data_IF_896884039826
#
_entry.id   IF_896884039826
#
_cell.length_a   1.000
_cell.length_b   1.000
_cell.length_c   1.000
_cell.angle_alpha   90.00
_cell.angle_beta   90.00
_cell.angle_gamma   90.00
#
_symmetry.space_group_name_H-M   'P 1'
#
loop_
_entity.id
_entity.type
_entity.pdbx_description
1 polymer ?
#
# COMPACT_ATOMS: atom_id res chain seq x y z
N UNK A 1 13.21 12.59 -40.46
CA UNK A 1 15.10 12.21 -40.83
C UNK A 1 15.68 11.35 -39.66
N UNK A 2 15.57 10.44 -39.46
CA UNK A 2 16.73 9.67 -38.56
C UNK A 2 17.59 8.95 -38.87
N UNK A 3 18.80 9.71 -38.61
CA UNK A 3 19.99 8.78 -39.16
C UNK A 3 20.24 7.67 -38.70
N UNK A 4 21.20 6.82 -39.92
CA UNK A 4 21.81 5.53 -39.62
C UNK A 4 22.97 6.00 -38.84
N UNK A 5 23.13 4.69 -38.15
CA UNK A 5 24.60 4.02 -37.95
C UNK A 5 25.23 3.57 -39.04
N UNK A 6 26.44 3.54 -39.50
CA UNK A 6 26.88 3.08 -40.16
C UNK A 6 28.59 2.52 -39.67
N UNK A 7 29.06 1.58 -39.51
CA UNK A 7 30.01 1.95 -38.79
C UNK A 7 30.74 0.37 -37.88
N UNK A 8 30.56 -0.58 -39.09
CA UNK A 8 31.24 -2.48 -38.86
C UNK A 8 30.49 -3.38 -38.37
N UNK A 9 29.53 -3.75 -38.89
CA UNK A 9 28.78 -4.95 -38.34
C UNK A 9 27.78 -5.30 -39.32
N UNK A 10 28.34 -5.59 -41.01
CA UNK A 10 27.67 -6.37 -42.11
C UNK A 10 27.12 -7.76 -41.80
N UNK A 11 26.74 -7.98 -40.13
CA UNK A 11 26.17 -9.25 -39.83
C UNK A 11 24.52 -9.05 -39.25
N UNK A 12 23.83 -8.11 -38.81
CA UNK A 12 23.22 -8.21 -38.05
C UNK A 12 22.78 -8.59 -36.90
N UNK A 13 23.71 -9.55 -35.98
CA UNK A 13 23.21 -10.18 -34.95
C UNK A 13 24.53 -11.09 -34.10
N UNK A 14 25.27 -11.38 -33.60
CA UNK A 14 26.34 -12.20 -33.28
C UNK A 14 25.91 -12.44 -31.84
N UNK A 15 26.83 -13.41 -31.59
CA UNK A 15 26.59 -13.87 -30.03
C UNK A 15 25.96 -12.86 -29.35
N UNK A 16 26.18 -12.23 -28.89
CA UNK A 16 26.14 -11.10 -28.13
C UNK A 16 25.32 -10.17 -28.44
N UNK A 17 24.43 -9.80 -29.27
CA UNK A 17 23.34 -8.95 -29.50
C UNK A 17 22.00 -9.03 -28.71
N UNK A 18 22.06 -9.61 -27.45
CA UNK A 18 21.48 -10.01 -26.63
C UNK A 18 20.60 -8.51 -25.48
N UNK A 19 21.48 -7.36 -25.93
CA UNK A 19 21.29 -6.12 -25.60
C UNK A 19 20.75 -4.80 -26.54
N UNK A 20 19.36 -4.27 -26.30
CA UNK A 20 18.97 -3.98 -27.25
C UNK A 20 18.43 -2.33 -26.19
N UNK A 21 18.41 -1.05 -27.14
CA UNK A 21 18.55 0.28 -26.45
C UNK A 21 18.03 1.17 -27.20
N UNK A 22 17.01 1.88 -26.83
CA UNK A 22 16.64 3.54 -26.92
C UNK A 22 17.02 4.28 -26.13
N UNK A 23 18.13 5.83 -26.15
CA UNK A 23 18.77 6.19 -25.63
C UNK A 23 18.76 7.86 -26.09
N UNK A 24 18.02 8.81 -25.59
CA UNK A 24 17.87 9.98 -25.69
C UNK A 24 19.23 10.76 -25.30
N UNK A 25 19.52 11.90 -26.01
CA UNK A 25 20.99 12.54 -25.50
C UNK A 25 20.50 13.07 -24.04
N UNK A 26 19.58 13.42 -23.32
CA UNK A 26 18.92 14.05 -22.37
C UNK A 26 19.31 12.95 -21.10
N UNK A 27 19.39 11.47 -21.49
CA UNK A 27 19.81 10.65 -21.04
C UNK A 27 18.69 9.53 -20.14
N UNK A 28 17.36 9.98 -21.09
CA UNK A 28 16.27 8.87 -21.01
C UNK A 28 17.03 7.34 -21.10
N UNK A 29 16.48 6.30 -20.95
CA UNK A 29 16.63 4.96 -21.66
C UNK A 29 15.23 4.14 -21.62
N UNK A 30 15.42 3.32 -22.73
CA UNK A 30 14.70 2.02 -22.63
C UNK A 30 15.72 1.02 -22.87
N UNK A 31 15.64 -0.04 -22.23
CA UNK A 31 16.64 -1.73 -22.11
C UNK A 31 16.09 -2.48 -22.28
N UNK A 32 16.59 -3.70 -23.10
CA UNK A 32 15.93 -4.57 -23.22
C UNK A 32 17.37 -6.06 -23.33
N UNK A 33 16.72 -6.69 -22.73
CA UNK A 33 17.66 -7.64 -22.38
C UNK A 33 17.45 -9.51 -22.65
N UNK A 34 17.51 -9.98 -23.76
CA UNK A 34 17.30 -11.23 -23.98
C UNK A 34 18.11 -12.33 -23.66
N UNK A 35 18.75 -12.39 -22.74
CA UNK A 35 19.46 -13.35 -21.98
C UNK A 35 18.77 -13.27 -20.46
N UNK A 36 18.44 -12.16 -19.66
CA UNK A 36 17.54 -11.90 -18.83
C UNK A 36 15.84 -11.70 -18.64
N UNK A 37 15.75 -11.36 -20.28
CA UNK A 37 14.71 -11.58 -20.26
C UNK A 37 13.66 -10.36 -19.83
N UNK A 38 14.42 -9.26 -19.44
CA UNK A 38 14.16 -7.99 -18.33
C UNK A 38 13.69 -6.83 -19.41
N UNK A 39 13.04 -5.93 -19.03
CA UNK A 39 13.32 -5.10 -19.52
C UNK A 39 13.43 -3.62 -18.50
N UNK A 40 13.59 -2.47 -19.64
CA UNK A 40 13.98 -1.63 -17.79
C UNK A 40 13.38 -0.03 -18.45
N UNK A 41 13.00 0.86 -18.14
CA UNK A 41 12.70 2.32 -18.76
C UNK A 41 13.05 3.41 -17.32
N UNK A 42 13.96 4.26 -17.59
CA UNK A 42 15.08 4.55 -16.78
C UNK A 42 14.73 6.58 -16.98
N UNK A 43 14.93 7.30 -16.36
CA UNK A 43 15.23 8.71 -16.76
C UNK A 43 16.62 9.14 -15.59
N UNK A 44 16.55 10.04 -16.29
CA UNK A 44 17.71 10.53 -15.57
C UNK A 44 17.85 11.07 -14.47
N UNK A 45 16.81 11.63 -13.46
CA UNK A 45 16.31 11.42 -12.38
C UNK A 45 16.56 10.56 -11.40
N UNK A 46 16.75 9.52 -11.99
CA UNK A 46 17.29 8.08 -10.96
C UNK A 46 15.47 7.25 -10.83
N UNK A 47 14.45 7.88 -11.94
CA UNK A 47 13.21 7.22 -12.04
C UNK A 47 12.94 5.80 -12.32
N UNK A 48 12.40 4.55 -12.51
CA UNK A 48 12.99 3.20 -13.07
C UNK A 48 11.32 2.83 -13.33
N UNK A 49 10.92 2.19 -14.21
CA UNK A 49 10.06 0.89 -14.79
C UNK A 49 11.14 -0.34 -14.75
N UNK A 50 10.53 -1.44 -14.25
CA UNK A 50 11.60 -2.79 -14.23
C UNK A 50 10.90 -3.80 -13.79
N UNK A 51 10.97 -4.53 -15.29
CA UNK A 51 10.41 -6.10 -15.66
C UNK A 51 11.52 -7.21 -15.52
N UNK A 52 11.84 -7.68 -14.59
CA UNK A 52 13.00 -8.91 -14.47
C UNK A 52 12.92 -9.86 -14.89
N UNK A 53 12.06 -10.10 -15.97
CA UNK A 53 12.09 -11.54 -16.52
C UNK A 53 11.80 -12.80 -15.73
N UNK A 54 11.60 -12.74 -14.35
CA UNK A 54 11.48 -13.93 -13.67
C UNK A 54 9.79 -13.39 -13.39
N UNK A 55 9.00 -12.39 -13.84
CA UNK A 55 7.56 -12.05 -13.23
C UNK A 55 7.37 -10.83 -12.04
N UNK A 56 8.82 -10.41 -11.81
CA UNK A 56 8.16 -9.34 -10.90
C UNK A 56 8.47 -8.17 -11.81
N UNK A 57 7.99 -7.28 -10.95
CA UNK A 57 8.05 -5.48 -11.27
C UNK A 57 8.59 -4.89 -10.31
N UNK A 58 9.42 -3.88 -10.47
CA UNK A 58 9.72 -2.90 -9.59
C UNK A 58 9.50 -1.23 -10.28
N UNK A 59 8.87 -0.98 -9.48
CA UNK A 59 8.66 0.92 -10.07
C UNK A 59 9.30 1.92 -9.22
N UNK A 60 10.10 2.42 -9.51
CA UNK A 60 10.86 3.45 -8.39
C UNK A 60 10.61 5.29 -8.83
N UNK A 61 10.75 5.85 -7.66
CA UNK A 61 10.64 7.06 -8.16
C UNK A 61 11.33 8.17 -6.85
N UNK A 62 12.44 8.89 -6.60
CA UNK A 62 12.88 8.96 -5.79
C UNK A 62 12.63 10.56 -4.91
N UNK A 63 11.08 10.78 -5.56
CA UNK A 63 10.62 12.00 -4.96
C UNK A 63 8.82 11.47 -4.49
N UNK A 64 8.28 11.75 -5.59
CA UNK A 64 6.84 11.48 -5.43
C UNK A 64 6.06 10.77 -6.60
N UNK A 65 4.99 9.73 -6.13
CA UNK A 65 4.29 8.72 -7.23
C UNK A 65 2.70 9.10 -6.83
N UNK A 66 2.26 9.00 -8.00
CA UNK A 66 0.83 9.84 -7.77
C UNK A 66 0.03 8.82 -8.93
N UNK A 67 -1.01 7.98 -8.34
CA UNK A 67 -2.41 7.28 -8.89
C UNK A 67 -3.19 8.07 -9.26
N UNK A 68 -4.03 8.67 -10.14
CA UNK A 68 -5.07 9.02 -10.75
C UNK A 68 -6.13 8.19 -11.34
N UNK A 69 -7.39 8.02 -11.10
CA UNK A 69 -8.30 6.96 -11.82
C UNK A 69 -9.43 7.75 -11.36
N UNK A 70 -10.42 8.19 -12.50
CA UNK A 70 -11.62 8.89 -13.04
C UNK A 70 -12.59 8.06 -12.42
N UNK A 71 -12.25 6.67 -12.73
CA UNK A 71 -13.92 5.96 -11.93
C UNK A 71 -12.95 4.76 -10.96
N UNK A 72 -12.66 3.28 -11.55
CA UNK A 72 -12.11 2.57 -10.69
C UNK A 72 -10.67 2.35 -10.39
N UNK A 73 -9.95 1.93 -8.98
CA UNK A 73 -8.56 1.99 -8.92
C UNK A 73 -8.84 0.21 -8.22
N UNK A 74 -8.01 -0.55 -8.73
CA UNK A 74 -8.46 -1.63 -8.33
C UNK A 74 -7.00 -2.60 -7.77
N UNK A 75 -6.86 -2.99 -6.43
CA UNK A 75 -5.72 -3.45 -6.16
C UNK A 75 -6.32 -5.28 -5.60
N UNK A 76 -5.27 -6.21 -6.39
CA UNK A 76 -5.91 -7.50 -6.27
C UNK A 76 -4.67 -8.06 -5.73
N UNK A 77 -4.22 -8.62 -4.76
CA UNK A 77 -3.11 -9.27 -4.49
C UNK A 77 -3.24 -10.58 -3.93
N UNK A 78 -2.52 -11.94 -4.33
CA UNK A 78 -2.58 -12.98 -3.96
C UNK A 78 -2.53 -14.07 -2.87
N UNK A 79 -1.19 -12.80 -2.29
CA UNK A 79 -0.51 -13.40 -0.79
C UNK A 79 -0.61 -12.17 0.12
N UNK A 80 0.58 -11.56 -0.11
CA UNK A 80 0.85 -10.66 1.03
C UNK A 80 1.03 -9.02 0.22
N UNK A 81 0.28 -8.17 1.39
CA UNK A 81 0.49 -6.98 0.92
C UNK A 81 0.70 -6.00 2.38
N UNK A 82 2.24 -5.18 1.76
CA UNK A 82 2.95 -4.43 3.27
C UNK A 82 2.43 -2.89 2.41
N UNK A 83 2.17 -2.24 3.42
CA UNK A 83 2.82 -0.79 3.46
C UNK A 83 3.47 -0.02 4.33
N UNK A 84 4.51 0.62 4.32
CA UNK A 84 4.84 1.26 5.43
C UNK A 84 4.96 3.24 4.63
N UNK A 85 5.05 3.87 5.99
CA UNK A 85 4.76 5.08 5.87
C UNK A 85 5.64 5.79 6.93
N UNK A 86 6.89 6.73 6.54
CA UNK A 86 7.87 7.25 7.45
C UNK A 86 7.06 8.01 8.19
N UNK A 87 6.42 9.05 7.94
CA UNK A 87 5.10 10.09 7.84
C UNK A 87 3.85 10.07 8.40
N UNK A 88 3.19 10.59 7.48
CA UNK A 88 1.60 10.27 7.95
C UNK A 88 0.94 9.93 6.69
N UNK A 89 -0.21 8.39 7.22
CA UNK A 89 -0.97 8.06 6.04
C UNK A 89 -2.68 8.98 6.56
N UNK A 90 -3.04 9.85 5.55
CA UNK A 90 -4.00 9.66 5.07
C UNK A 90 -5.03 8.99 4.47
N UNK A 91 -6.31 8.70 5.02
CA UNK A 91 -7.55 7.98 4.13
C UNK A 91 -9.10 8.69 4.39
N UNK A 92 -9.35 8.99 3.28
CA UNK A 92 -10.40 9.58 3.05
C UNK A 92 -11.41 8.42 2.40
N UNK A 93 -12.86 8.35 3.11
CA UNK A 93 -13.68 7.28 2.21
C UNK A 93 -14.81 7.70 2.46
N UNK A 94 -15.57 7.92 1.45
CA UNK A 94 -16.82 9.23 1.76
C UNK A 94 -17.96 8.46 1.95
N UNK A 95 -18.21 6.97 1.66
CA UNK A 95 -18.54 6.02 1.74
C UNK A 95 -18.38 4.91 2.08
N UNK A 96 -18.48 3.47 1.80
CA UNK A 96 -18.22 2.31 2.98
C UNK A 96 -16.57 1.58 2.92
N UNK A 97 -16.32 1.77 4.27
CA UNK A 97 -15.27 1.37 4.23
C UNK A 97 -15.14 -0.03 4.54
N UNK A 98 -14.70 -1.30 4.33
CA UNK A 98 -15.21 -2.90 5.56
C UNK A 98 -13.34 -3.10 5.07
N UNK A 99 -13.59 -4.02 6.39
CA UNK A 99 -12.17 -4.64 6.87
C UNK A 99 -13.28 -5.97 6.73
N UNK A 100 -12.33 -7.52 6.50
CA UNK A 100 -12.92 -8.78 6.39
C UNK A 100 -11.34 -9.26 6.84
N UNK A 101 -11.19 -9.96 8.07
CA UNK A 101 -9.55 -10.13 8.56
C UNK A 101 -10.01 -11.39 9.08
N UNK A 102 -9.11 -12.92 9.28
CA UNK A 102 -8.91 -13.48 10.60
C UNK A 102 -8.97 -12.68 12.18
N UNK A 103 -7.51 -12.03 11.43
CA UNK A 103 -6.80 -11.18 12.88
C UNK A 103 -6.99 -9.55 12.57
N UNK A 104 -6.90 -9.04 14.02
CA UNK A 104 -7.22 -7.42 13.43
C UNK A 104 -6.26 -6.90 14.93
N UNK A 105 -5.28 -6.65 14.82
CA UNK A 105 -4.39 -5.75 15.80
C UNK A 105 -4.03 -4.17 15.55
N UNK A 106 -4.31 -3.57 16.25
CA UNK A 106 -4.11 -2.00 16.29
C UNK A 106 -3.17 -1.36 17.47
N UNK A 107 -1.76 -1.03 17.02
CA UNK A 107 -1.24 -0.50 18.46
C UNK A 107 -1.60 1.41 17.85
N UNK A 108 -1.80 2.20 18.69
CA UNK A 108 -1.72 3.58 18.69
C UNK A 108 -0.66 3.97 20.07
N UNK A 109 0.26 4.89 19.90
CA UNK A 109 1.40 5.25 20.52
C UNK A 109 0.51 6.63 21.56
N UNK A 110 0.08 7.48 20.92
CA UNK A 110 -0.67 8.36 21.83
C UNK A 110 -2.34 8.36 21.43
N UNK A 111 -2.93 9.17 21.30
CA UNK A 111 -4.06 9.37 20.92
C UNK A 111 -5.22 8.13 19.89
N UNK A 112 -5.89 8.11 20.75
CA UNK A 112 -6.99 7.10 19.38
C UNK A 112 -8.68 8.33 19.26
N UNK A 113 -8.72 8.87 18.94
CA UNK A 113 -10.65 9.62 18.90
C UNK A 113 -11.06 8.61 17.82
N UNK A 114 -12.20 8.01 18.41
CA UNK A 114 -13.73 7.47 17.39
C UNK A 114 -14.86 8.54 17.89
N UNK A 115 -15.29 8.83 16.65
CA UNK A 115 -16.44 9.33 16.62
C UNK A 115 -17.72 8.54 15.63
N UNK A 116 -18.93 8.33 16.62
CA UNK A 116 -19.89 7.64 15.41
C UNK A 116 -21.25 8.50 15.78
N UNK A 117 -21.39 9.31 14.52
CA UNK A 117 -22.87 10.08 14.76
C UNK A 117 -23.62 9.04 14.90
N UNK A 118 -23.97 8.03 14.30
CA UNK A 118 -25.02 7.61 14.38
C UNK A 118 -24.78 6.10 15.04
N UNK A 119 -24.80 5.27 14.84
CA UNK A 119 -24.66 4.00 16.17
C UNK A 119 -23.36 2.89 16.13
N UNK A 120 -22.97 2.73 17.20
CA UNK A 120 -21.91 1.60 17.55
C UNK A 120 -21.78 0.39 17.69
N UNK A 121 -22.16 -0.90 17.35
CA UNK A 121 -22.73 -2.03 17.67
C UNK A 121 -21.30 -2.94 17.71
N UNK A 122 -21.17 -3.38 18.32
CA UNK A 122 -19.95 -4.66 18.64
C UNK A 122 -20.34 -5.21 19.12
N UNK A 123 -19.98 -6.96 18.63
CA UNK A 123 -20.81 -8.21 18.98
C UNK A 123 -18.89 -9.32 19.12
N UNK A 124 -18.55 -9.73 20.43
CA UNK A 124 -17.54 -10.25 20.32
C UNK A 124 -17.97 -11.55 21.20
N UNK A 125 -17.16 -12.51 21.38
CA UNK A 125 -17.18 -13.62 22.47
C UNK A 125 -16.72 -12.86 23.80
N UNK A 126 -15.57 -12.77 23.91
CA UNK A 126 -15.11 -11.97 25.17
C UNK A 126 -14.69 -10.51 24.61
N UNK A 127 -14.72 -9.92 25.63
CA UNK A 127 -14.21 -8.32 25.29
C UNK A 127 -14.20 -7.86 26.69
N UNK A 128 -12.82 -7.14 26.78
CA UNK A 128 -11.59 -6.67 27.54
C UNK A 128 -11.57 -5.03 27.30
N UNK A 129 -11.59 -4.25 28.13
CA UNK A 129 -11.65 -3.15 28.20
C UNK A 129 -10.79 -2.14 29.77
N UNK A 130 -9.42 -2.31 29.73
CA UNK A 130 -8.73 -1.41 30.51
C UNK A 130 -7.88 -0.06 30.74
N UNK A 131 -8.35 1.07 30.94
CA UNK A 131 -7.13 2.10 32.05
C UNK A 131 -6.01 1.22 32.29
N UNK A 132 -4.95 1.25 32.60
CA UNK A 132 -3.59 1.25 32.75
C UNK A 132 -3.67 2.23 33.92
N UNK A 133 -3.87 3.45 33.59
CA UNK A 133 -4.07 4.34 34.03
C UNK A 133 -5.12 5.85 34.28
N UNK A 134 -5.59 6.38 35.12
CA UNK A 134 -6.89 7.14 34.75
C UNK A 134 -8.05 6.05 35.09
N UNK A 135 -9.44 6.90 34.62
CA UNK A 135 -10.60 6.66 34.87
C UNK A 135 -10.88 5.76 33.58
N UNK A 136 -12.34 5.27 33.23
CA UNK A 136 -12.89 4.86 32.14
C UNK A 136 -14.26 5.36 32.23
N UNK A 137 -14.39 6.86 31.40
CA UNK A 137 -15.91 6.72 31.43
C UNK A 137 -16.65 6.76 30.67
N UNK A 138 -18.49 6.07 30.92
CA UNK A 138 -19.03 5.61 30.18
C UNK A 138 -20.09 6.57 30.40
N UNK A 139 -20.37 7.10 29.33
CA UNK A 139 -21.99 8.43 29.42
C UNK A 139 -22.66 8.18 28.85
N UNK A 140 -24.32 8.65 28.92
CA UNK A 140 -24.98 8.24 28.59
C UNK A 140 -26.13 9.45 28.41
N UNK A 141 -26.79 10.02 27.72
CA UNK A 141 -28.11 11.00 27.95
C UNK A 141 -28.93 10.58 28.50
N UNK A 142 -29.52 9.47 27.98
CA UNK A 142 -30.85 8.92 28.84
C UNK A 142 -29.56 7.68 29.62
N UNK A 143 -30.44 6.02 29.55
CA UNK A 143 -30.25 5.39 29.85
C UNK A 143 -28.65 4.48 29.75
N UNK A 144 -27.75 3.93 30.62
CA UNK A 144 -27.22 3.40 30.38
C UNK A 144 -27.29 1.96 30.43
N UNK A 145 -27.51 0.88 30.35
CA UNK A 145 -28.03 -0.59 30.33
C UNK A 145 -26.24 -1.46 30.45
N UNK A 146 -26.05 -2.13 31.44
CA UNK A 146 -24.81 -2.90 31.63
C UNK A 146 -25.90 -4.15 32.13
N UNK A 147 -25.97 -5.27 31.29
CA UNK A 147 -26.77 -6.92 31.41
C UNK A 147 -26.01 -7.69 31.19
N UNK A 148 -26.12 -8.64 32.56
CA UNK A 148 -25.21 -9.88 32.54
C UNK A 148 -26.20 -11.16 32.42
N UNK A 149 -26.33 -11.97 31.43
CA UNK A 149 -27.32 -13.39 31.34
C UNK A 149 -27.58 -13.67 32.82
N UNK A 150 -26.29 -13.44 33.93
CA UNK A 150 -26.85 -14.11 35.41
C UNK A 150 -26.45 -12.47 36.00
N UNK A 151 -25.16 -12.24 36.35
CA UNK A 151 -25.11 -11.00 36.80
C UNK A 151 -24.25 -10.10 36.03
N UNK A 152 -24.63 -9.23 36.40
CA UNK A 152 -23.61 -7.88 36.02
C UNK A 152 -23.00 -7.43 37.34
N UNK A 153 -21.66 -7.07 37.58
CA UNK A 153 -20.53 -7.16 38.57
C UNK A 153 -20.05 -5.73 38.45
N UNK A 154 -20.95 -5.33 39.45
CA UNK A 154 -19.07 -4.21 39.70
C UNK A 154 -18.81 -3.72 40.46
N UNK A 155 -17.55 -4.13 41.28
CA UNK A 155 -17.01 -4.12 42.56
C UNK A 155 -15.94 -3.05 42.44
N UNK A 156 -15.11 -3.09 43.47
CA UNK A 156 -13.83 -2.47 43.47
C UNK A 156 -12.46 -3.46 42.87
N UNK A 157 -12.70 -4.41 42.57
CA UNK A 157 -11.71 -5.22 43.35
C UNK A 157 -11.72 -6.46 44.04
#
# INVERSE_FOLDING_TARGET
>A
MGGMFHGGVGLGGRVQNHMRSIQTKSGIKVLMNDNEKSVTILDPSGNTYFMDGAGNITVTAPKNMTFNAGENLDFNVGKNRTASVGEDYSMSISQNHKFISTDYKQTVRENKSVTITENLKETTSPTDRKAKHGDILIQSVGVAKVLGKIHAKVDKG
#
